data_IF_694990439921
#
_entry.id   IF_694990439921
#
_cell.length_a   1.000
_cell.length_b   1.000
_cell.length_c   1.000
_cell.angle_alpha   90.00
_cell.angle_beta   90.00
_cell.angle_gamma   90.00
#
_symmetry.space_group_name_H-M   'P 1'
#
loop_
_entity.id
_entity.type
_entity.pdbx_description
1 polymer ?
#
# COMPACT_ATOMS: atom_id res chain seq x y z
N UNK A 1 -10.16 -33.54 31.89
CA UNK A 1 -9.04 -33.13 31.54
C UNK A 1 -8.89 -32.64 30.14
N UNK A 2 -9.32 -31.29 29.78
CA UNK A 2 -10.06 -30.28 28.39
C UNK A 2 -8.56 -29.68 27.86
N UNK A 3 -7.56 -29.76 26.77
CA UNK A 3 -6.78 -29.48 26.52
C UNK A 3 -7.33 -27.63 26.27
N UNK A 4 -5.86 -27.18 26.37
CA UNK A 4 -6.45 -25.15 26.61
C UNK A 4 -6.21 -24.74 25.13
N UNK A 5 -7.35 -24.25 24.43
CA UNK A 5 -7.44 -23.80 23.26
C UNK A 5 -6.61 -22.50 22.39
N UNK A 6 -5.19 -22.50 23.33
CA UNK A 6 -3.73 -21.71 22.95
C UNK A 6 -3.13 -22.10 21.79
N UNK A 7 -3.27 -22.91 21.15
CA UNK A 7 -2.65 -23.27 20.07
C UNK A 7 -3.06 -23.71 18.74
N UNK A 8 -4.15 -22.65 18.00
CA UNK A 8 -4.94 -23.15 16.79
C UNK A 8 -3.95 -22.11 16.15
N UNK A 9 -2.91 -22.27 15.14
CA UNK A 9 -2.33 -21.55 14.29
C UNK A 9 -3.32 -20.84 13.52
N UNK A 10 -2.92 -19.70 12.88
CA UNK A 10 -3.74 -18.69 12.06
C UNK A 10 -3.97 -19.22 11.26
N UNK A 11 -4.57 -19.57 10.06
CA UNK A 11 -4.90 -20.31 8.89
C UNK A 11 -4.17 -19.34 7.87
N UNK A 12 -3.15 -19.75 7.04
CA UNK A 12 -1.78 -19.23 6.71
C UNK A 12 -3.24 -19.90 5.12
N UNK A 13 -3.99 -19.05 4.60
CA UNK A 13 -4.38 -19.55 3.07
C UNK A 13 -3.00 -19.32 2.55
N UNK A 14 -2.87 -20.15 2.06
CA UNK A 14 -1.60 -20.25 1.05
C UNK A 14 -2.48 -19.99 0.11
N UNK A 15 -2.41 -18.84 -0.77
CA UNK A 15 -2.98 -18.30 -1.96
C UNK A 15 -2.40 -18.98 -3.04
N UNK A 16 -2.81 -20.25 -3.55
CA UNK A 16 -2.62 -20.92 -4.69
C UNK A 16 -3.30 -20.01 -5.76
N UNK A 17 -2.10 -19.84 -6.63
CA UNK A 17 -1.80 -18.59 -7.62
C UNK A 17 -2.70 -19.36 -8.77
N UNK A 18 -4.04 -18.97 -9.03
CA UNK A 18 -4.54 -19.93 -10.25
C UNK A 18 -3.62 -20.12 -11.16
N UNK A 19 -3.38 -20.73 -12.78
CA UNK A 19 -2.79 -20.64 -13.56
C UNK A 19 -3.51 -19.48 -14.75
N UNK A 20 -4.22 -18.61 -14.54
CA UNK A 20 -4.78 -17.69 -15.05
C UNK A 20 -4.28 -16.41 -15.10
N UNK A 21 -3.13 -15.98 -14.46
CA UNK A 21 -2.83 -14.66 -14.37
C UNK A 21 -1.24 -14.25 -15.29
N UNK A 22 -0.75 -15.37 -15.66
CA UNK A 22 -0.06 -15.43 -16.91
C UNK A 22 -0.69 -14.86 -18.17
N UNK A 23 -1.87 -15.14 -18.80
CA UNK A 23 -2.73 -14.84 -19.74
C UNK A 23 -3.35 -13.02 -19.40
N UNK A 24 -3.66 -12.97 -18.47
CA UNK A 24 -3.88 -11.03 -17.85
C UNK A 24 -2.41 -10.63 -18.01
N UNK A 25 -1.41 -10.99 -17.60
CA UNK A 25 -0.04 -10.13 -17.79
C UNK A 25 0.65 -10.24 -18.95
N UNK A 26 0.29 -10.83 -20.00
CA UNK A 26 0.59 -10.98 -21.20
C UNK A 26 -0.39 -10.36 -22.29
N UNK A 27 -1.55 -10.03 -21.60
CA UNK A 27 -2.68 -9.07 -22.51
C UNK A 27 -2.06 -8.10 -22.00
N UNK A 28 -2.04 -7.46 -20.82
CA UNK A 28 -1.67 -6.00 -19.88
C UNK A 28 -0.24 -5.96 -20.77
N UNK A 29 0.63 -6.75 -21.03
CA UNK A 29 1.48 -6.38 -21.83
C UNK A 29 1.50 -6.22 -23.12
N UNK A 30 0.96 -7.16 -23.94
CA UNK A 30 0.60 -6.66 -25.71
C UNK A 30 -0.24 -5.17 -25.32
N UNK A 31 -1.38 -5.47 -24.63
CA UNK A 31 -1.82 -3.65 -24.45
C UNK A 31 -0.54 -2.59 -24.12
N UNK A 32 0.10 -2.72 -23.22
CA UNK A 32 0.99 -2.05 -22.96
C UNK A 32 2.13 -1.38 -24.02
N UNK A 33 2.53 -2.35 -25.02
CA UNK A 33 3.45 -2.70 -26.13
C UNK A 33 2.97 -2.09 -27.21
N UNK A 34 1.52 -2.07 -27.27
CA UNK A 34 0.67 -1.16 -28.44
C UNK A 34 0.82 0.22 -28.26
N UNK A 35 0.24 0.63 -27.11
CA UNK A 35 0.09 1.66 -26.58
C UNK A 35 1.62 2.95 -26.40
N UNK A 36 2.94 1.98 -26.26
CA UNK A 36 3.85 2.71 -26.86
C UNK A 36 4.23 2.90 -27.63
N UNK A 37 4.21 2.19 -28.75
CA UNK A 37 4.28 2.17 -30.15
C UNK A 37 3.46 3.40 -30.78
N UNK A 38 1.77 3.54 -30.33
CA UNK A 38 1.21 4.56 -30.89
C UNK A 38 1.91 6.23 -30.21
N UNK A 39 1.92 6.39 -28.69
CA UNK A 39 2.50 7.27 -28.50
C UNK A 39 4.21 8.00 -29.06
N UNK A 40 5.01 6.87 -28.96
CA UNK A 40 6.31 6.97 -29.43
C UNK A 40 6.16 7.70 -31.43
N UNK A 41 5.10 6.92 -32.11
CA UNK A 41 4.72 7.42 -33.52
C UNK A 41 4.46 8.99 -33.53
N UNK A 42 3.48 9.31 -32.47
CA UNK A 42 2.93 10.22 -32.27
C UNK A 42 3.48 11.78 -31.75
N UNK A 43 4.91 11.06 -30.54
CA UNK A 43 6.02 11.90 -30.65
C UNK A 43 6.78 12.45 -31.39
N UNK A 44 7.45 11.88 -32.24
CA UNK A 44 8.25 11.63 -33.56
C UNK A 44 7.16 12.87 -34.82
N UNK A 45 5.89 12.92 -34.82
CA UNK A 45 5.17 13.43 -35.98
C UNK A 45 4.93 14.79 -35.35
N UNK A 46 5.00 15.36 -33.86
CA UNK A 46 4.88 16.45 -33.37
C UNK A 46 6.21 17.25 -33.37
N UNK A 47 7.40 16.21 -32.99
CA UNK A 47 8.81 16.57 -33.57
C UNK A 47 9.25 17.54 -35.03
N UNK A 48 8.97 16.71 -35.98
CA UNK A 48 8.99 17.06 -37.22
C UNK A 48 7.95 18.26 -37.62
N UNK A 49 7.16 18.52 -36.76
CA UNK A 49 5.96 19.71 -37.27
C UNK A 49 4.87 19.01 -38.57
N UNK A 50 5.20 17.71 -38.72
CA UNK A 50 4.41 16.98 -39.48
C UNK A 50 3.16 17.05 -38.64
N UNK A 51 1.48 16.43 -39.70
CA UNK A 51 0.54 16.39 -39.10
C UNK A 51 -0.14 15.59 -38.08
N UNK A 52 -0.05 15.81 -36.72
CA UNK A 52 0.58 14.91 -35.85
C UNK A 52 -1.15 13.79 -35.56
N UNK A 53 -2.10 14.06 -36.87
CA UNK A 53 -3.63 13.41 -37.40
C UNK A 53 -2.63 11.49 -37.81
N UNK A 54 -1.86 11.54 -38.39
CA UNK A 54 -1.07 10.66 -39.63
C UNK A 54 -0.56 9.41 -38.59
N UNK A 55 -0.55 9.22 -36.98
CA UNK A 55 0.02 8.66 -36.05
C UNK A 55 -0.54 6.90 -36.66
N UNK A 56 -0.21 6.10 -37.56
CA UNK A 56 0.04 5.21 -37.42
C UNK A 56 1.00 4.01 -37.05
N UNK A 57 0.30 2.87 -36.35
CA UNK A 57 1.41 1.66 -35.73
C UNK A 57 3.05 1.50 -36.67
N UNK A 58 2.17 1.97 -38.37
CA UNK A 58 3.56 1.70 -38.93
C UNK A 58 4.36 2.66 -39.01
N UNK A 59 4.39 4.08 -38.38
CA UNK A 59 4.82 5.20 -38.90
C UNK A 59 6.58 4.65 -38.93
N UNK A 60 6.99 4.23 -38.16
CA UNK A 60 8.10 4.00 -37.43
C UNK A 60 8.81 3.30 -38.34
N UNK A 61 8.68 2.05 -38.97
CA UNK A 61 9.40 1.42 -39.85
C UNK A 61 9.47 1.99 -41.26
N UNK A 62 8.32 2.33 -41.39
CA UNK A 62 8.30 3.16 -42.67
C UNK A 62 9.14 4.42 -42.89
N UNK A 63 9.47 5.12 -41.98
CA UNK A 63 10.32 6.70 -41.84
C UNK A 63 11.52 5.86 -41.34
N UNK A 64 11.76 4.50 -41.07
CA UNK A 64 13.12 4.50 -40.67
C UNK A 64 13.88 3.88 -42.05
N UNK A 65 12.57 3.48 -42.86
CA UNK A 65 13.69 2.34 -43.92
C UNK A 65 13.66 3.77 -45.12
N UNK A 66 13.13 4.89 -45.09
CA UNK A 66 12.68 5.98 -46.38
C UNK A 66 13.87 7.05 -46.44
N UNK A 67 14.16 7.31 -45.15
CA UNK A 67 14.88 8.09 -44.38
C UNK A 67 16.68 7.59 -43.14
N UNK A 68 16.86 6.20 -43.79
CA UNK A 68 17.77 5.65 -42.63
C UNK A 68 18.86 6.59 -43.40
N UNK A 69 19.59 7.26 -44.17
CA UNK A 69 20.64 7.96 -44.72
C UNK A 69 21.19 9.09 -44.39
N UNK A 70 20.45 9.86 -43.69
CA UNK A 70 20.60 10.98 -43.12
C UNK A 70 20.84 11.32 -41.62
N UNK A 71 21.65 11.66 -41.32
CA UNK A 71 22.40 11.45 -39.34
C UNK A 71 21.29 12.56 -38.63
N UNK A 72 20.64 13.53 -39.15
CA UNK A 72 19.64 14.39 -38.50
C UNK A 72 18.66 13.59 -38.40
N UNK A 73 17.90 12.94 -38.95
CA UNK A 73 16.67 12.15 -38.42
C UNK A 73 16.93 11.21 -37.58
N UNK A 74 17.86 10.11 -38.30
CA UNK A 74 18.81 9.14 -37.45
C UNK A 74 18.40 9.71 -35.99
N UNK A 75 19.08 10.69 -35.38
CA UNK A 75 19.25 10.79 -34.20
C UNK A 75 17.84 11.26 -33.20
N UNK A 76 17.17 11.82 -34.36
CA UNK A 76 15.27 12.65 -34.16
C UNK A 76 14.74 11.55 -33.66
N UNK A 77 14.93 10.31 -34.49
CA UNK A 77 14.33 9.01 -34.38
C UNK A 77 14.63 8.16 -33.35
N UNK A 78 15.40 8.00 -32.87
CA UNK A 78 16.35 7.17 -31.69
C UNK A 78 15.48 8.37 -30.10
N UNK A 79 15.51 9.28 -29.89
CA UNK A 79 14.96 10.64 -29.28
C UNK A 79 13.55 9.96 -29.05
N UNK A 80 13.12 10.03 -29.87
CA UNK A 80 11.63 10.20 -30.24
C UNK A 80 11.06 8.44 -29.62
N UNK A 81 11.42 7.45 -30.40
CA UNK A 81 11.77 5.87 -29.82
C UNK A 81 11.81 5.77 -28.30
N UNK A 82 13.03 6.71 -27.75
CA UNK A 82 13.03 6.47 -26.33
C UNK A 82 12.14 7.07 -25.78
N UNK A 83 11.60 7.96 -25.63
CA UNK A 83 10.56 9.30 -25.30
C UNK A 83 9.38 8.23 -24.94
N UNK A 84 8.67 7.64 -26.29
CA UNK A 84 7.65 6.67 -25.95
C UNK A 84 8.00 5.67 -25.48
N UNK A 85 8.93 4.82 -25.42
CA UNK A 85 9.11 3.88 -24.55
C UNK A 85 9.06 4.18 -22.85
N UNK A 86 9.81 5.25 -22.79
CA UNK A 86 10.01 5.58 -21.38
C UNK A 86 8.44 6.29 -20.85
N UNK A 87 7.88 6.62 -21.56
CA UNK A 87 6.20 7.25 -21.02
C UNK A 87 5.38 5.94 -20.75
N UNK A 88 5.73 5.03 -21.14
CA UNK A 88 4.79 3.68 -21.08
C UNK A 88 5.01 3.24 -19.99
N UNK A 89 6.67 2.55 -20.08
CA UNK A 89 7.05 2.03 -19.19
C UNK A 89 7.33 2.75 -18.06
N UNK A 90 7.63 3.80 -17.08
CA UNK A 90 7.54 4.24 -16.22
C UNK A 90 6.66 4.22 -15.28
N UNK A 91 5.41 4.29 -15.45
CA UNK A 91 4.41 4.15 -14.67
C UNK A 91 4.18 2.85 -14.41
N UNK A 92 4.35 1.50 -15.42
CA UNK A 92 4.37 -0.04 -14.63
C UNK A 92 5.42 -0.31 -13.92
N UNK A 93 6.84 0.13 -14.36
CA UNK A 93 8.12 0.34 -12.93
C UNK A 93 7.72 0.55 -12.22
N UNK A 94 7.47 2.24 -11.99
CA UNK A 94 7.15 2.97 -11.26
C UNK A 94 5.92 2.39 -9.76
N UNK A 95 4.74 1.27 -10.43
CA UNK A 95 3.97 0.41 -9.52
C UNK A 95 4.14 -1.05 -9.25
N UNK A 96 5.47 -1.36 -9.95
CA UNK A 96 6.46 -2.32 -9.35
C UNK A 96 7.03 -2.29 -8.52
N UNK A 97 7.80 -0.81 -8.49
CA UNK A 97 8.43 -0.24 -7.06
C UNK A 97 8.38 -1.14 -5.77
N UNK A 98 8.89 -1.87 -5.05
CA UNK A 98 8.04 -2.53 -3.79
C UNK A 98 8.06 -0.83 -2.64
N UNK A 99 6.91 -0.88 -2.47
CA UNK A 99 6.51 -0.02 -1.61
C UNK A 99 7.43 -0.33 -0.11
N UNK A 100 8.59 0.26 0.23
CA UNK A 100 9.25 0.36 1.57
C UNK A 100 8.07 0.03 2.49
N UNK A 101 7.99 -1.51 3.37
CA UNK A 101 6.97 -1.47 4.38
C UNK A 101 8.37 -1.46 5.60
N UNK A 102 7.49 -0.67 6.76
CA UNK A 102 8.70 -0.94 7.49
C UNK A 102 9.13 -2.37 8.20
N UNK A 103 9.85 -2.58 8.88
CA UNK A 103 9.88 -4.05 8.74
C UNK A 103 9.64 -4.72 10.57
N UNK A 104 9.68 -3.61 11.62
CA UNK A 104 8.86 -3.57 12.59
C UNK A 104 7.66 -3.45 13.41
N UNK A 105 7.17 -2.87 11.77
CA UNK A 105 5.58 -2.38 12.06
C UNK A 105 5.93 -0.59 12.25
N UNK A 106 5.14 0.61 11.85
CA UNK A 106 4.98 1.76 12.16
C UNK A 106 4.61 1.83 13.55
N UNK A 107 5.23 2.24 14.44
CA UNK A 107 4.53 2.58 15.86
C UNK A 107 3.99 4.46 15.80
N UNK A 108 2.71 4.52 15.66
CA UNK A 108 2.41 5.35 15.34
C UNK A 108 0.67 5.61 16.53
N UNK A 109 0.61 7.00 16.69
CA UNK A 109 -0.95 6.80 17.72
C UNK A 109 -2.26 6.69 17.16
N UNK A 110 -2.91 5.71 17.39
CA UNK A 110 -4.32 5.73 16.53
C UNK A 110 -4.93 6.37 16.20
N UNK A 111 -5.71 6.46 15.27
CA UNK A 111 -6.74 7.44 15.03
C UNK A 111 -8.14 6.96 15.31
N UNK A 112 -8.54 7.78 15.81
CA UNK A 112 -10.35 7.53 16.25
C UNK A 112 -10.99 6.57 15.80
N UNK A 113 -10.67 6.05 14.15
CA UNK A 113 -11.60 5.02 13.82
C UNK A 113 -10.73 3.80 14.26
N UNK A 114 -9.35 3.78 14.25
CA UNK A 114 -8.82 2.44 14.88
C UNK A 114 -8.72 1.87 16.12
N UNK A 115 -9.55 3.77 17.20
CA UNK A 115 -9.34 3.14 18.64
C UNK A 115 -10.92 2.63 18.26
N UNK A 116 -11.85 2.95 18.19
CA UNK A 116 -13.41 2.14 18.12
C UNK A 116 -13.29 0.74 17.28
N UNK A 117 -12.34 0.68 16.11
CA UNK A 117 -12.54 -0.88 15.37
C UNK A 117 -11.90 -1.88 16.80
N UNK A 118 -10.99 -1.09 17.67
CA UNK A 118 -9.82 -1.97 18.39
C UNK A 118 -10.93 -2.13 19.86
N UNK A 119 -12.43 -1.83 19.94
CA UNK A 119 -12.99 -1.65 20.55
C UNK A 119 -12.88 -1.18 21.91
N UNK A 120 -12.12 0.13 22.06
CA UNK A 120 -11.47 0.73 22.95
C UNK A 120 -12.60 1.48 23.82
N UNK A 121 -13.42 2.13 23.23
CA UNK A 121 -15.01 2.84 23.08
C UNK A 121 -16.01 1.93 24.26
N UNK A 122 -15.63 1.00 24.31
CA UNK A 122 -17.01 0.49 25.43
C UNK A 122 -16.95 0.27 26.71
N UNK A 123 -17.75 -0.20 27.34
CA UNK A 123 -18.25 0.14 28.60
C UNK A 123 -17.91 -0.70 29.68
N UNK A 124 -17.54 -1.94 29.48
CA UNK A 124 -16.63 -2.71 29.92
C UNK A 124 -15.12 -2.94 29.77
N UNK A 125 -14.12 -3.28 31.05
CA UNK A 125 -12.92 -3.68 30.88
C UNK A 125 -11.80 -3.01 31.77
N UNK A 126 -10.80 -2.57 31.53
CA UNK A 126 -9.94 -2.04 32.56
C UNK A 126 -9.55 -0.94 31.92
N UNK A 127 -9.80 0.16 32.70
CA UNK A 127 -9.52 1.95 31.90
C UNK A 127 -7.99 1.69 31.82
N UNK A 128 -7.81 2.53 30.65
CA UNK A 128 -6.30 2.80 30.36
C UNK A 128 -6.32 4.02 30.35
N UNK A 129 -6.99 5.23 30.29
CA UNK A 129 -7.40 6.32 30.31
C UNK A 129 -8.24 7.20 29.43
N UNK A 130 -8.15 8.36 29.17
CA UNK A 130 -9.41 9.12 28.02
C UNK A 130 -9.17 9.83 27.16
N UNK A 131 -10.17 9.88 26.25
CA UNK A 131 -9.73 10.37 25.06
C UNK A 131 -11.23 11.72 24.75
N UNK A 132 -10.93 12.73 25.03
CA UNK A 132 -11.32 13.83 25.12
C UNK A 132 -12.90 13.25 26.34
N UNK A 133 -13.98 12.92 26.01
CA UNK A 133 -15.30 12.59 26.86
C UNK A 133 -15.51 11.39 27.25
N UNK A 134 -14.71 10.68 26.60
CA UNK A 134 -14.99 8.93 26.36
C UNK A 134 -13.77 8.52 27.23
N UNK A 135 -14.05 7.51 28.39
CA UNK A 135 -12.68 6.48 29.07
C UNK A 135 -12.41 5.41 27.55
N UNK A 136 -11.04 5.32 27.78
CA UNK A 136 -10.69 4.17 27.08
C UNK A 136 -10.68 2.80 27.78
N UNK A 137 -11.72 2.19 27.47
CA UNK A 137 -11.73 1.09 28.41
C UNK A 137 -11.07 -0.73 27.83
N UNK A 138 -9.83 -1.58 28.05
CA UNK A 138 -9.50 -2.70 27.26
C UNK A 138 -10.77 -3.78 27.56
N UNK A 139 -11.19 -4.23 26.77
CA UNK A 139 -12.12 -5.45 27.05
C UNK A 139 -11.44 -6.24 27.11
N UNK A 140 -12.18 -7.77 27.66
CA UNK A 140 -12.02 -9.39 27.80
C UNK A 140 -10.39 -9.30 28.81
N UNK A 141 -10.14 -10.25 28.63
CA UNK A 141 -9.19 -10.94 29.54
C UNK A 141 -7.65 -10.34 29.14
N UNK A 142 -7.22 -9.28 29.13
CA UNK A 142 -6.03 -9.57 28.81
C UNK A 142 -5.13 -8.06 29.59
N UNK A 143 -3.78 -8.63 29.98
CA UNK A 143 -3.32 -8.09 30.73
C UNK A 143 -2.35 -6.38 30.60
N UNK A 144 -2.35 -5.27 31.66
CA UNK A 144 -2.25 -4.33 31.77
C UNK A 144 -0.90 -4.17 32.20
N UNK A 145 0.60 -3.47 31.73
CA UNK A 145 1.57 -3.49 32.74
C UNK A 145 1.67 -2.03 32.75
N UNK A 146 1.39 -1.20 34.41
CA UNK A 146 2.32 0.21 34.00
C UNK A 146 2.93 0.65 35.02
N UNK A 147 4.09 1.47 33.76
CA UNK A 147 5.04 1.71 34.41
C UNK A 147 4.65 3.52 35.10
N UNK A 148 5.22 3.86 36.27
CA UNK A 148 4.87 5.11 36.88
C UNK A 148 5.98 5.18 37.55
N UNK A 149 6.86 6.61 37.62
CA UNK A 149 7.60 7.13 39.07
C UNK A 149 6.63 7.00 40.07
N UNK A 150 7.79 6.96 41.08
CA UNK A 150 7.25 7.36 42.54
C UNK A 150 6.57 8.39 42.76
N UNK A 151 5.17 8.13 43.43
CA UNK A 151 4.82 9.91 43.73
C UNK A 151 4.00 10.24 42.06
N UNK A 152 3.69 9.51 41.37
CA UNK A 152 3.12 9.91 39.82
C UNK A 152 1.80 9.55 40.21
N UNK A 153 1.06 9.16 41.52
CA UNK A 153 -0.45 9.03 41.12
C UNK A 153 -0.69 7.88 40.99
N UNK A 154 0.03 6.47 40.70
CA UNK A 154 -0.18 5.47 39.88
C UNK A 154 -2.23 4.83 40.92
N UNK A 155 -1.88 5.11 42.50
CA UNK A 155 -2.75 4.21 42.58
C UNK A 155 -4.37 5.16 42.43
N UNK A 156 -4.31 6.59 42.50
CA UNK A 156 -5.43 7.59 42.51
C UNK A 156 -5.78 7.68 40.95
N UNK A 157 -5.15 7.75 39.80
CA UNK A 157 -5.02 7.64 38.63
C UNK A 157 -5.47 6.16 37.60
N UNK A 158 -4.94 5.39 38.26
CA UNK A 158 -5.27 3.86 37.25
C UNK A 158 -5.80 2.98 38.66
N UNK A 159 -5.53 2.50 39.68
CA UNK A 159 -5.36 1.56 40.79
C UNK A 159 -6.91 2.13 41.32
N UNK A 160 -7.46 2.91 41.85
CA UNK A 160 -8.53 3.12 42.60
C UNK A 160 -9.54 3.05 41.53
N UNK A 161 -9.62 4.18 40.27
CA UNK A 161 -10.67 3.99 39.20
C UNK A 161 -10.81 3.06 38.70
N UNK A 162 -9.98 1.77 38.65
CA UNK A 162 -10.20 0.75 38.01
C UNK A 162 -10.80 -0.72 39.18
N UNK A 163 -10.17 -0.10 40.21
CA UNK A 163 -10.62 -1.22 41.29
C UNK A 163 -12.60 -0.78 42.03
N UNK A 164 -12.89 0.21 41.09
CA UNK A 164 -14.19 0.83 41.93
C UNK A 164 -15.56 0.67 40.12
N UNK A 165 -14.64 0.66 39.51
CA UNK A 165 -15.32 0.36 37.76
C UNK A 165 -15.10 -1.50 37.58
N UNK A 166 -14.65 -2.82 38.28
CA UNK A 166 -14.15 -3.73 38.08
C UNK A 166 -15.41 -4.15 38.59
N UNK A 167 -15.91 -4.62 37.88
CA UNK A 167 -17.58 -5.68 38.41
C UNK A 167 -17.01 -7.30 39.00
N UNK A 168 -15.79 -7.51 39.31
CA UNK A 168 -15.47 -8.98 39.42
C UNK A 168 -14.54 -9.16 41.11
N UNK A 169 -13.49 -9.75 41.28
CA UNK A 169 -12.83 -10.01 42.14
C UNK A 169 -11.62 -8.85 41.92
N UNK A 170 -11.10 -8.60 42.75
CA UNK A 170 -9.77 -7.88 42.58
C UNK A 170 -8.93 -8.51 44.05
N UNK A 171 -7.90 -9.00 43.47
CA UNK A 171 -6.84 -9.25 44.39
C UNK A 171 -5.22 -8.15 44.68
N UNK A 172 -5.24 -7.36 45.52
CA UNK A 172 -3.90 -7.12 45.70
C UNK A 172 -2.53 -6.97 46.56
#
# INVERSE_FOLDING_TARGET
>A
MTLPASAAPWPQAAKTFPAGPTLVIAGVAVGALLVALYLAGFAFLVLIKADPRAATLLTLPRYAHYYGEREDIRRRLWVSAGVGVALTLAPGVALLLPKRRSLHGDARFATRREIARAGLLGDDGIILGRLGRRCLMLPGQQGVALAAPPRAGKGTGVVIPNALNWPGSLVC
#
